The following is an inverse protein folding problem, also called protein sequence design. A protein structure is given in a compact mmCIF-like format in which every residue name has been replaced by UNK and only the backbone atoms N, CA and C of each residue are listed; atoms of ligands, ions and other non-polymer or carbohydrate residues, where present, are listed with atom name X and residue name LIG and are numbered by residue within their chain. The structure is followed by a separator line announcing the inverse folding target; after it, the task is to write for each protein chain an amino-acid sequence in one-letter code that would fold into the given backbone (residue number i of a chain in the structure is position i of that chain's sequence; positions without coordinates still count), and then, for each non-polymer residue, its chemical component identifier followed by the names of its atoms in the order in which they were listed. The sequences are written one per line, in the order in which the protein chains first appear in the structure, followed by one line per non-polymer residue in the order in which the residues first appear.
data_IF_709284307508
#
_entry.id   IF_709284307508
#
_cell.length_a   1.000
_cell.length_b   1.000
_cell.length_c   1.000
_cell.angle_alpha   90.00
_cell.angle_beta   90.00
_cell.angle_gamma   90.00
#
_symmetry.space_group_name_H-M   'P 1'
#
loop_
_entity.id
_entity.type
_entity.pdbx_description
1 polymer ?
#
# COMPACT_ATOMS: atom_id res chain seq x y z
N UNK A 1 -3.32 22.45 22.21
CA UNK A 1 -3.50 21.37 22.07
C UNK A 1 -2.92 20.26 23.36
N UNK A 2 -3.85 20.24 24.13
CA UNK A 2 -3.76 19.46 24.95
C UNK A 2 -3.53 18.11 24.66
N UNK A 3 -2.52 17.67 24.94
CA UNK A 3 -2.13 16.17 25.57
C UNK A 3 -2.58 15.24 26.16
N UNK A 4 -3.82 14.16 25.88
CA UNK A 4 -4.87 13.49 26.96
C UNK A 4 -3.70 13.07 27.47
N UNK A 5 -3.51 13.16 28.92
CA UNK A 5 -2.71 12.39 29.99
C UNK A 5 -3.79 11.47 30.88
N UNK A 6 -3.65 10.17 30.33
CA UNK A 6 -4.11 9.54 31.04
C UNK A 6 -5.38 8.79 29.98
N UNK A 7 -4.40 7.60 29.23
CA UNK A 7 -4.78 7.33 27.89
C UNK A 7 -5.76 5.92 28.42
N UNK A 8 -7.13 5.98 27.95
CA UNK A 8 -7.66 4.62 28.23
C UNK A 8 -7.15 3.70 26.72
N UNK A 9 -6.71 2.29 26.89
CA UNK A 9 -6.26 2.26 25.47
C UNK A 9 -7.99 2.01 24.57
N UNK A 10 -7.13 1.84 23.14
CA UNK A 10 -8.50 2.44 22.17
C UNK A 10 -9.32 1.08 22.29
N UNK A 11 -8.62 -0.25 23.04
CA UNK A 11 -9.87 -1.07 23.29
C UNK A 11 -11.29 -1.27 23.99
N UNK A 12 -10.92 0.28 25.14
CA UNK A 12 -12.20 0.91 25.75
C UNK A 12 -13.54 1.43 24.69
N UNK A 13 -12.67 1.58 23.54
CA UNK A 13 -13.56 2.62 23.07
C UNK A 13 -14.81 1.39 22.44
N UNK A 14 -15.90 1.88 22.91
CA UNK A 14 -17.18 1.28 22.65
C UNK A 14 -17.51 1.26 20.87
N UNK A 15 -16.67 1.92 20.06
CA UNK A 15 -17.13 2.05 18.81
C UNK A 15 -16.41 0.87 17.80
N UNK A 16 -16.92 -0.26 16.99
CA UNK A 16 -16.53 -0.83 16.34
C UNK A 16 -16.23 -0.54 14.95
N UNK A 17 -16.38 0.94 14.94
CA UNK A 17 -15.78 1.83 13.70
C UNK A 17 -14.15 2.42 14.39
N UNK A 18 -13.99 2.27 15.63
CA UNK A 18 -12.85 3.56 15.85
C UNK A 18 -12.01 2.29 15.65
N UNK A 19 -12.61 0.95 16.60
CA UNK A 19 -11.75 -0.38 16.63
C UNK A 19 -10.45 -0.59 15.36
N UNK A 20 -11.87 -1.09 13.93
CA UNK A 20 -11.11 -1.26 12.82
C UNK A 20 -10.13 -0.52 12.26
N UNK A 21 -10.33 0.97 13.28
CA UNK A 21 -8.65 1.60 12.85
C UNK A 21 -7.99 2.02 13.65
N UNK A 22 -7.79 0.92 14.70
CA UNK A 22 -6.83 1.32 15.54
C UNK A 22 -5.41 1.94 15.36
N UNK A 23 -4.89 1.17 14.08
CA UNK A 23 -3.50 1.72 13.86
C UNK A 23 -3.35 3.20 13.14
N UNK A 24 -4.81 3.04 12.51
CA UNK A 24 -4.34 4.47 12.09
C UNK A 24 -4.47 5.96 13.05
N UNK A 25 -5.60 5.59 14.11
CA UNK A 25 -5.48 6.64 15.58
C UNK A 25 -4.76 6.47 15.92
N UNK A 26 -3.88 5.10 16.38
CA UNK A 26 -2.40 5.38 17.01
C UNK A 26 -1.88 6.22 16.68
N UNK A 27 -1.05 6.09 15.17
CA UNK A 27 -0.16 6.94 13.98
C UNK A 27 -0.86 8.31 14.29
N UNK A 28 -2.37 8.46 14.56
CA UNK A 28 -2.63 10.03 14.15
C UNK A 28 -1.97 10.77 15.56
N UNK A 29 -2.42 10.08 16.94
CA UNK A 29 -2.30 10.60 17.83
C UNK A 29 -0.99 10.93 18.21
N UNK A 30 0.00 10.14 17.50
CA UNK A 30 1.89 10.40 17.82
C UNK A 30 2.39 11.22 16.86
N UNK A 31 1.40 11.73 15.75
CA UNK A 31 2.01 12.26 14.84
C UNK A 31 1.37 13.35 14.46
N UNK A 32 -0.18 13.61 14.53
CA UNK A 32 -0.50 14.82 14.55
C UNK A 32 -1.61 14.47 13.00
N UNK A 33 -1.22 13.58 12.02
CA UNK A 33 -1.37 13.41 10.72
C UNK A 33 -2.41 11.56 10.74
N UNK A 34 -3.20 12.13 9.99
CA UNK A 34 -4.39 10.68 9.54
C UNK A 34 -3.91 10.15 8.71
N UNK A 35 -3.68 9.10 8.85
CA UNK A 35 -3.35 7.79 7.55
C UNK A 35 -4.46 7.58 6.50
N UNK A 36 -4.54 7.54 5.55
CA UNK A 36 -4.85 7.62 4.20
C UNK A 36 -5.37 5.71 4.20
N UNK A 37 -4.73 5.22 4.33
CA UNK A 37 -4.61 3.53 3.71
C UNK A 37 -5.40 2.67 5.01
N UNK A 38 -5.65 1.37 4.91
CA UNK A 38 -5.77 0.73 5.81
C UNK A 38 -5.04 0.64 7.16
N UNK A 39 -6.11 0.55 8.23
CA UNK A 39 -4.89 0.20 9.38
C UNK A 39 -4.27 -1.21 9.03
N UNK A 40 -5.10 -2.21 8.14
CA UNK A 40 -4.31 -3.39 8.18
C UNK A 40 -2.85 -3.03 7.49
N UNK A 41 -3.18 -2.50 5.95
CA UNK A 41 -1.84 -2.47 5.04
C UNK A 41 -1.03 -1.11 5.47
N UNK A 42 -1.53 -0.36 6.56
CA UNK A 42 -0.29 0.69 6.86
C UNK A 42 0.24 -0.11 8.01
N UNK A 43 -0.31 -0.96 9.23
CA UNK A 43 0.82 -1.86 9.85
C UNK A 43 1.91 -2.54 8.73
N UNK A 44 1.60 -3.07 7.93
CA UNK A 44 2.46 -3.66 6.82
C UNK A 44 3.43 -2.80 6.57
N UNK A 45 3.35 -2.13 6.40
CA UNK A 45 4.19 -0.98 5.63
C UNK A 45 4.99 -0.34 6.60
N UNK A 46 5.06 -0.89 7.76
CA UNK A 46 5.44 -0.29 8.95
C UNK A 46 6.73 -0.81 10.33
N UNK A 47 7.41 -0.70 11.04
CA UNK A 47 7.94 -1.61 11.62
C UNK A 47 7.49 -1.45 13.35
N UNK A 48 6.29 -1.53 13.57
CA UNK A 48 5.51 -0.96 14.45
C UNK A 48 5.16 -1.66 15.36
N UNK A 49 3.96 -2.16 14.07
CA UNK A 49 2.98 -2.83 15.15
C UNK A 49 3.18 -4.57 14.87
N UNK A 50 3.43 -4.94 13.95
CA UNK A 50 3.56 -6.44 13.70
C UNK A 50 5.30 -6.84 13.89
N UNK A 51 5.00 -7.45 14.80
CA UNK A 51 6.86 -7.81 15.31
C UNK A 51 6.49 -9.30 15.94
N UNK A 52 7.55 -10.02 15.77
CA UNK A 52 8.06 -11.40 16.32
C UNK A 52 7.70 -11.45 17.57
N UNK A 53 7.08 -12.92 18.01
CA UNK A 53 6.40 -12.26 19.43
C UNK A 53 5.68 -11.75 20.14
N UNK A 54 5.24 -10.62 19.23
CA UNK A 54 4.46 -9.82 19.82
C UNK A 54 2.84 -9.85 19.32
N UNK A 55 2.64 -11.08 19.36
CA UNK A 55 0.77 -11.46 19.59
C UNK A 55 0.10 -10.69 20.09
N UNK A 56 0.68 -9.88 21.18
CA UNK A 56 -0.11 -8.71 22.01
C UNK A 56 -0.51 -7.67 21.33
N UNK A 57 -0.06 -7.47 20.36
CA UNK A 57 -0.01 -6.17 19.30
C UNK A 57 -1.33 -5.96 18.24
N UNK A 58 -0.85 -7.34 17.56
CA UNK A 58 -1.67 -8.14 16.92
C UNK A 58 -3.32 -7.92 17.66
N UNK A 59 -3.56 -8.53 18.97
CA UNK A 59 -4.32 -8.53 19.53
C UNK A 59 -5.37 -7.14 19.45
N UNK A 60 -3.97 -6.33 19.74
CA UNK A 60 -4.88 -4.50 20.65
C UNK A 60 -4.97 -3.73 19.79
N UNK A 61 -4.05 -4.04 18.53
CA UNK A 61 -4.82 -3.03 17.09
C UNK A 61 -5.56 -3.81 16.10
N UNK A 62 -6.40 -4.90 16.76
CA UNK A 62 -7.07 -5.73 15.75
C UNK A 62 -6.36 -6.21 13.83
N UNK A 63 -5.29 -6.55 14.42
CA UNK A 63 -4.60 -6.64 13.11
C UNK A 63 -4.76 -8.04 12.30
N UNK A 64 -5.46 -8.58 11.32
CA UNK A 64 -5.82 -9.96 11.00
C UNK A 64 -4.53 -10.25 10.13
N UNK A 65 -3.86 -11.60 10.48
CA UNK A 65 -3.10 -12.10 9.34
C UNK A 65 -3.27 -12.95 8.20
N UNK A 66 -2.86 -13.15 7.49
CA UNK A 66 -3.41 -14.07 6.04
C UNK A 66 -4.73 -13.27 5.82
N UNK A 67 -4.80 -12.47 5.81
CA UNK A 67 -6.07 -11.52 5.16
C UNK A 67 -6.27 -11.80 3.49
N UNK A 68 -5.27 -11.36 3.19
CA UNK A 68 -5.11 -11.71 1.66
C UNK A 68 -5.42 -13.04 0.75
N UNK A 69 -4.96 -14.10 1.62
CA UNK A 69 -5.22 -15.67 1.41
C UNK A 69 -6.99 -15.92 1.58
N UNK A 70 -7.33 -15.65 2.43
CA UNK A 70 -8.78 -15.69 3.32
C UNK A 70 -9.15 -14.82 2.26
N UNK A 71 -9.38 -13.57 1.56
CA UNK A 71 -9.85 -12.83 0.69
C UNK A 71 -10.14 -13.72 -0.97
N UNK A 72 -9.16 -13.98 -1.37
CA UNK A 72 -8.70 -14.62 -2.40
C UNK A 72 -9.95 -16.27 -2.14
N UNK A 73 -9.89 -17.07 -0.95
CA UNK A 73 -11.11 -18.00 -1.02
C UNK A 73 -12.58 -18.10 -0.91
N UNK A 74 -12.46 -16.26 0.16
CA UNK A 74 -14.05 -16.10 -0.22
C UNK A 74 -14.38 -15.87 -1.28
N UNK A 75 -13.57 -15.29 -2.11
CA UNK A 75 -13.64 -15.08 -3.91
C UNK A 75 -14.42 -16.20 -4.49
N UNK A 76 -13.42 -16.69 -4.71
CA UNK A 76 -13.07 -18.38 -4.86
C UNK A 76 -14.86 -18.55 -4.93
N UNK A 77 -14.87 -19.23 -3.60
CA UNK A 77 -16.42 -19.91 -3.35
C UNK A 77 -17.41 -19.38 -3.43
N UNK A 78 -17.44 -17.66 -3.56
CA UNK A 78 -18.30 -16.93 -3.85
C UNK A 78 -19.07 -16.83 -5.47
N UNK A 79 -17.63 -17.44 -6.73
CA UNK A 79 -17.79 -17.36 -7.94
C UNK A 79 -18.55 -18.02 -8.50
N UNK A 80 -19.16 -19.15 -8.24
CA UNK A 80 -20.22 -20.00 -8.66
C UNK A 80 -21.07 -19.65 -8.23
N UNK A 81 -21.87 -19.40 -7.34
CA UNK A 81 -23.18 -18.48 -7.39
C UNK A 81 -23.04 -17.01 -7.87
N UNK A 82 -22.08 -16.41 -8.16
CA UNK A 82 -22.00 -15.16 -9.11
C UNK A 82 -22.35 -16.00 -10.34
N UNK A 83 -21.71 -16.65 -10.85
CA UNK A 83 -21.68 -17.10 -11.92
C UNK A 83 -23.19 -17.45 -12.32
N UNK A 84 -24.25 -18.55 -11.59
CA UNK A 84 -25.18 -18.97 -11.47
C UNK A 84 -26.27 -17.47 -11.83
N UNK A 85 -25.87 -16.56 -11.19
CA UNK A 85 -26.85 -15.22 -11.00
C UNK A 85 -26.49 -14.64 -12.59
N UNK A 86 -25.46 -14.64 -12.84
CA UNK A 86 -25.47 -13.84 -14.04
C UNK A 86 -25.73 -14.41 -15.13
N UNK A 87 -25.77 -15.77 -15.15
CA UNK A 87 -26.17 -16.87 -15.86
C UNK A 87 -27.76 -17.29 -16.38
N UNK A 88 -28.42 -16.59 -15.23
CA UNK A 88 -30.01 -16.76 -14.97
C UNK A 88 -30.68 -15.51 -15.55
N UNK A 89 -31.49 -15.72 -17.17
CA UNK A 89 -31.65 -14.65 -17.58
C UNK A 89 -32.81 -13.79 -16.44
N UNK A 90 -33.67 -14.40 -15.46
CA UNK A 90 -34.51 -13.76 -15.16
C UNK A 90 -33.45 -13.03 -13.80
N UNK A 91 -32.84 -13.19 -13.41
CA UNK A 91 -31.55 -12.37 -12.53
C UNK A 91 -31.97 -10.90 -12.36
N UNK A 92 -32.73 -10.06 -11.79
CA UNK A 92 -32.99 -8.53 -11.87
C UNK A 92 -31.54 -8.02 -10.95
N UNK A 93 -30.79 -7.20 -11.83
CA UNK A 93 -29.31 -6.25 -11.22
C UNK A 93 -30.16 -5.32 -10.74
N UNK A 94 -29.97 -4.67 -9.26
CA UNK A 94 -30.22 -3.53 -9.15
C UNK A 94 -29.23 -2.55 -8.96
N UNK A 95 -28.91 -1.40 -10.36
CA UNK A 95 -27.66 -0.63 -10.20
C UNK A 95 -27.64 0.13 -8.72
N UNK A 96 -26.21 -0.31 -8.31
CA UNK A 96 -26.10 0.88 -7.25
C UNK A 96 -24.91 1.73 -7.40
N UNK A 97 -24.97 2.87 -6.71
CA UNK A 97 -24.39 3.72 -7.18
C UNK A 97 -22.92 3.44 -5.97
N UNK A 98 -21.63 3.32 -6.89
CA UNK A 98 -20.24 3.20 -5.65
C UNK A 98 -20.02 4.36 -5.43
N UNK A 99 -18.88 4.58 -4.64
CA UNK A 99 -18.13 5.57 -4.24
C UNK A 99 -16.80 5.75 -4.84
N UNK A 100 -17.03 5.05 -5.60
CA UNK A 100 -15.49 4.29 -6.79
C UNK A 100 -15.60 6.43 -7.95
N UNK A 101 -14.28 6.52 -8.23
CA UNK A 101 -14.38 7.79 -8.77
C UNK A 101 -14.39 8.16 -10.41
N UNK A 102 -13.78 6.66 -10.80
CA UNK A 102 -14.22 6.64 -11.96
C UNK A 102 -15.12 7.54 -12.75
N UNK A 103 -16.02 6.92 -12.68
CA UNK A 103 -17.88 7.66 -12.82
C UNK A 103 -17.81 9.24 -12.64
N UNK A 104 -17.20 9.60 -11.72
CA UNK A 104 -17.43 11.11 -11.19
C UNK A 104 -15.93 11.34 -12.20
N UNK A 105 -14.57 10.81 -12.52
CA UNK A 105 -13.77 11.47 -13.56
C UNK A 105 -14.18 11.31 -14.66
N UNK A 106 -14.71 10.64 -14.97
CA UNK A 106 -15.42 10.85 -16.76
C UNK A 106 -16.66 11.76 -16.40
N UNK A 107 -17.54 12.12 -16.05
CA UNK A 107 -18.49 12.91 -16.02
C UNK A 107 -17.52 14.27 -16.28
N UNK A 108 -16.83 14.67 -14.96
CA UNK A 108 -16.38 15.56 -15.24
C UNK A 108 -15.55 16.41 -16.06
N UNK A 109 -15.03 15.34 -16.98
CA UNK A 109 -14.07 16.07 -18.69
C UNK A 109 -14.89 15.94 -19.30
N UNK A 110 -16.37 15.16 -19.44
CA UNK A 110 -17.16 15.47 -20.49
C UNK A 110 -18.23 16.42 -20.13
N UNK A 111 -18.52 16.63 -19.13
CA UNK A 111 -19.58 17.85 -19.07
C UNK A 111 -18.86 18.90 -18.21
N UNK A 112 -17.63 19.41 -18.54
CA UNK A 112 -16.69 20.71 -17.45
C UNK A 112 -17.39 20.64 -16.11
N UNK A 113 -18.05 19.53 -15.62
CA UNK A 113 -18.18 20.12 -14.06
C UNK A 113 -16.92 19.61 -13.32
N UNK A 114 -16.43 20.85 -12.61
CA UNK A 114 -15.78 20.85 -11.64
C UNK A 114 -16.09 19.85 -10.47
N UNK A 115 -14.96 18.82 -10.23
CA UNK A 115 -14.64 17.86 -9.08
C UNK A 115 -13.07 18.01 -8.74
N UNK A 116 -13.15 17.68 -7.12
CA UNK A 116 -12.15 17.33 -6.80
C UNK A 116 -11.61 15.58 -6.22
N UNK A 117 -10.71 15.32 -6.45
CA UNK A 117 -10.80 13.62 -6.14
C UNK A 117 -9.35 13.54 -5.98
N UNK A 118 -8.50 12.55 -4.57
CA UNK A 118 -7.53 12.32 -4.64
C UNK A 118 -6.55 11.42 -5.55
N UNK A 119 -6.06 11.32 -6.07
CA UNK A 119 -5.15 11.01 -7.71
C UNK A 119 -3.59 10.49 -7.33
N UNK A 120 -3.28 9.73 -7.80
CA UNK A 120 -1.67 9.08 -7.65
C UNK A 120 -1.26 9.88 -9.24
N UNK A 121 -0.34 10.45 -8.71
CA UNK A 121 0.79 10.89 -10.10
C UNK A 121 1.67 11.30 -9.45
N UNK A 122 2.60 11.65 -11.25
CA UNK A 122 3.77 11.57 -10.99
C UNK A 122 4.21 12.96 -10.03
N UNK A 123 5.37 13.13 -9.04
CA UNK A 123 5.35 13.76 -7.84
C UNK A 123 6.43 14.76 -8.65
N UNK A 124 5.51 15.81 -9.86
CA UNK A 124 6.74 16.78 -10.64
C UNK A 124 7.05 17.97 -9.99
N UNK A 125 6.97 17.98 -8.53
CA UNK A 125 7.69 18.73 -7.53
C UNK A 125 6.07 19.48 -6.64
N UNK A 126 5.00 18.73 -6.58
CA UNK A 126 3.72 18.91 -5.59
C UNK A 126 4.26 18.31 -4.65
N UNK A 127 5.23 17.64 -3.98
CA UNK A 127 5.27 17.69 -2.63
C UNK A 127 7.13 17.88 -2.90
N UNK A 128 7.59 18.70 -2.29
CA UNK A 128 8.92 19.14 -2.52
C UNK A 128 9.97 18.47 -1.86
N UNK A 129 9.86 17.92 -0.91
CA UNK A 129 10.59 16.75 -0.34
C UNK A 129 10.29 15.49 -0.25
N UNK A 130 9.80 15.54 -1.49
CA UNK A 130 9.94 13.65 -1.96
C UNK A 130 10.16 13.70 -3.32
N UNK A 131 11.01 12.68 -3.70
CA UNK A 131 11.53 12.37 -5.12
C UNK A 131 10.66 12.87 -5.44
N UNK A 132 11.46 13.40 -7.18
CA UNK A 132 10.47 13.74 -8.30
C UNK A 132 9.70 12.43 -9.30
N UNK A 133 10.26 11.61 -9.10
CA UNK A 133 10.13 10.31 -9.75
C UNK A 133 8.77 9.19 -8.85
N UNK A 134 8.38 10.19 -7.75
CA UNK A 134 7.80 9.07 -6.78
C UNK A 134 6.82 9.41 -7.39
N UNK A 135 5.58 8.07 -7.66
CA UNK A 135 4.02 8.07 -7.45
C UNK A 135 3.21 8.75 -5.95
N UNK A 136 2.66 10.03 -5.96
CA UNK A 136 2.13 10.46 -4.96
C UNK A 136 0.64 10.80 -5.08
N UNK A 137 0.36 10.19 -4.04
CA UNK A 137 -1.75 10.76 -3.86
C UNK A 137 -1.71 12.16 -3.15
N UNK A 138 -2.68 13.07 -4.48
CA UNK A 138 -3.22 14.18 -4.20
C UNK A 138 -4.11 14.70 -4.55
N UNK A 139 -4.83 15.62 -3.57
CA UNK A 139 -5.81 15.89 -4.51
C UNK A 139 -5.82 16.86 -6.04
N UNK A 140 -6.43 16.21 -7.18
CA UNK A 140 -6.64 16.85 -8.14
C UNK A 140 -7.95 17.18 -8.54
N UNK A 141 -8.03 18.38 -9.54
CA UNK A 141 -8.91 18.78 -9.65
C UNK A 141 -9.16 18.66 -10.72
N UNK A 142 -10.60 18.17 -11.12
CA UNK A 142 -10.87 17.36 -12.76
C UNK A 142 -12.14 18.19 -13.08
N UNK A 143 -11.62 18.52 -14.11
CA UNK A 143 -12.77 19.38 -14.98
C UNK A 143 -12.49 18.90 -16.95
N UNK A 144 -13.67 19.74 -17.83
CA UNK A 144 -13.38 19.56 -19.03
C UNK A 144 -11.37 19.91 -19.03
N UNK A 145 -11.17 20.46 -19.00
CA UNK A 145 -9.60 20.74 -19.32
C UNK A 145 -8.48 19.39 -18.74
N UNK A 146 -9.32 18.63 -17.87
CA UNK A 146 -8.72 17.34 -17.86
C UNK A 146 -8.37 17.27 -15.81
N UNK A 147 -7.06 16.56 -15.92
CA UNK A 147 -7.18 16.17 -14.20
C UNK A 147 -5.51 17.08 -14.32
N UNK A 148 -5.55 18.16 -12.97
CA UNK A 148 -5.03 18.75 -12.39
C UNK A 148 -4.53 18.50 -11.03
N UNK A 149 -3.64 18.33 -10.87
CA UNK A 149 -2.81 17.65 -9.19
C UNK A 149 -2.27 18.97 -8.70
N UNK A 150 -2.91 19.27 -7.18
CA UNK A 150 -2.51 19.91 -6.81
C UNK A 150 -1.47 20.29 -6.15
N UNK A 151 -0.33 21.04 -5.86
CA UNK A 151 1.19 21.49 -4.94
C UNK A 151 0.51 21.35 -3.81
N UNK A 152 1.25 20.44 -3.25
CA UNK A 152 1.24 20.77 -1.37
C UNK A 152 2.32 21.16 -0.96
N UNK A 153 3.57 21.22 -1.31
CA UNK A 153 4.37 21.95 -0.78
C UNK A 153 5.61 20.96 0.01
N UNK A 154 5.92 21.30 0.92
CA UNK A 154 6.79 20.50 1.90
C UNK A 154 6.00 19.77 3.06
N UNK A 155 6.26 18.55 3.43
CA UNK A 155 5.59 17.98 3.96
C UNK A 155 6.61 18.11 5.86
N UNK A 156 5.88 17.72 6.37
CA UNK A 156 6.96 17.48 7.55
C UNK A 156 7.80 16.24 7.77
N UNK A 157 8.74 16.91 8.43
CA UNK A 157 10.35 15.63 8.25
C UNK A 157 9.75 14.22 8.67
N UNK A 158 9.00 13.98 9.79
CA UNK A 158 8.88 12.51 9.97
C UNK A 158 7.70 12.06 9.23
N UNK A 159 6.54 13.05 8.86
CA UNK A 159 6.22 12.47 7.71
C UNK A 159 6.38 12.04 6.23
N UNK A 160 7.64 12.92 5.64
CA UNK A 160 8.44 12.47 4.41
C UNK A 160 8.97 11.40 4.70
N UNK A 161 9.53 11.32 5.78
CA UNK A 161 10.79 10.26 6.24
C UNK A 161 10.48 8.64 6.20
N UNK A 162 8.80 8.67 6.47
CA UNK A 162 7.79 7.75 7.06
C UNK A 162 7.50 7.12 5.31
N UNK A 163 7.06 7.78 4.34
CA UNK A 163 6.91 7.93 2.84
C UNK A 163 7.88 7.76 2.28
N UNK A 164 9.10 8.19 2.76
CA UNK A 164 10.41 7.65 2.06
C UNK A 164 10.68 6.38 2.09
N UNK A 165 10.28 5.76 3.24
CA UNK A 165 11.37 4.24 3.29
C UNK A 165 9.99 3.93 2.36
N UNK A 166 8.82 3.60 2.37
CA UNK A 166 8.11 2.63 1.16
C UNK A 166 8.80 3.51 -0.58
N UNK A 167 8.66 4.41 -0.70
CA UNK A 167 9.15 5.43 -1.92
C UNK A 167 10.52 4.08 -2.73
N UNK A 168 11.65 3.95 -1.06
CA UNK A 168 12.91 3.20 -1.78
C UNK A 168 12.39 1.91 -2.41
N UNK A 169 11.37 1.42 -1.18
CA UNK A 169 11.23 -0.13 -2.37
C UNK A 169 10.43 0.16 -3.40
N UNK A 170 9.91 0.58 -3.31
CA UNK A 170 8.70 0.77 -4.86
C UNK A 170 9.87 1.11 -6.08
N UNK A 171 10.70 2.14 -5.91
CA UNK A 171 11.35 3.05 -7.02
C UNK A 171 12.88 1.51 -7.34
N UNK A 172 13.06 0.74 -5.80
CA UNK A 172 13.84 -0.78 -6.37
C UNK A 172 13.33 -1.74 -6.87
N UNK A 173 11.75 -1.81 -6.87
CA UNK A 173 11.36 -3.10 -7.57
C UNK A 173 10.79 -2.57 -8.75
N UNK A 174 10.67 -1.38 -9.40
CA UNK A 174 10.11 -0.63 -10.61
C UNK A 174 11.80 -0.99 -11.01
N UNK A 175 12.83 -0.22 -10.78
CA UNK A 175 14.22 -0.45 -11.29
C UNK A 175 14.62 -1.80 -11.35
N UNK A 176 14.63 -3.16 -10.82
CA UNK A 176 14.50 -4.51 -10.87
C UNK A 176 13.93 -4.82 -12.14
N UNK A 177 12.67 -4.40 -12.55
CA UNK A 177 12.06 -5.39 -13.73
C UNK A 177 12.53 -4.18 -15.17
N UNK A 178 12.82 -2.79 -15.03
CA UNK A 178 13.30 -1.92 -15.85
C UNK A 178 14.70 -2.22 -16.68
N UNK A 179 15.54 -2.33 -15.86
CA UNK A 179 16.68 -2.43 -15.76
C UNK A 179 17.09 -4.09 -15.68
N UNK A 180 16.43 -4.83 -15.50
CA UNK A 180 16.46 -6.38 -15.67
C UNK A 180 17.75 -6.83 -14.83
N UNK A 181 17.47 -6.16 -13.38
CA UNK A 181 18.89 -5.63 -12.63
C UNK A 181 17.80 -6.77 -11.37
N UNK A 182 18.62 -7.87 -10.60
CA UNK A 182 18.06 -8.41 -10.02
C UNK A 182 18.49 -8.09 -8.46
N UNK A 183 20.16 -7.11 -8.19
CA UNK A 183 20.40 -6.73 -7.08
C UNK A 183 18.91 -6.44 -6.10
N UNK A 184 18.49 -4.97 -7.15
CA UNK A 184 17.40 -4.40 -6.69
C UNK A 184 16.57 -4.95 -5.91
N UNK A 185 16.24 -6.50 -6.21
CA UNK A 185 15.31 -7.11 -5.48
C UNK A 185 15.50 -7.25 -4.21
N UNK A 186 17.00 -7.38 -3.94
CA UNK A 186 17.41 -7.85 -2.80
C UNK A 186 17.67 -6.32 -1.89
N UNK A 187 17.76 -5.29 -2.58
CA UNK A 187 17.84 -4.07 -2.01
C UNK A 187 16.30 -3.41 -1.36
N UNK A 188 15.47 -3.66 -2.56
CA UNK A 188 14.17 -3.47 -1.65
C UNK A 188 13.73 -3.97 -0.57
N UNK A 189 14.20 -5.65 -0.26
CA UNK A 189 14.09 -6.49 0.76
C UNK A 189 14.40 -5.99 2.02
N UNK A 190 15.76 -5.26 1.53
CA UNK A 190 16.94 -5.25 2.68
C UNK A 190 16.31 -3.64 3.06
N UNK A 191 15.70 -2.85 2.73
CA UNK A 191 14.92 -1.78 2.75
C UNK A 191 13.49 -1.31 3.42
N UNK A 192 12.95 -2.51 3.10
CA UNK A 192 11.68 -2.55 3.58
C UNK A 192 11.79 -2.52 5.02
N UNK A 193 10.53 -1.70 5.47
CA UNK A 193 11.08 -0.85 6.71
C UNK A 193 10.55 -2.27 7.84
N UNK A 194 9.73 -2.84 7.39
CA UNK A 194 9.65 -4.30 8.38
C UNK A 194 10.42 -5.52 8.36
N UNK A 195 10.75 -6.01 7.12
CA UNK A 195 11.80 -7.15 7.21
C UNK A 195 13.12 -6.27 7.47
N UNK A 196 13.64 -5.14 7.35
CA UNK A 196 14.59 -4.87 8.01
C UNK A 196 14.50 -4.58 9.74
N UNK A 197 13.60 -4.50 9.95
CA UNK A 197 13.08 -4.59 11.28
C UNK A 197 12.89 -5.93 12.13
N UNK A 198 12.70 -6.98 11.31
CA UNK A 198 12.72 -8.48 11.74
C UNK A 198 13.67 -9.49 11.67
N UNK A 199 14.82 -9.17 10.22
CA UNK A 199 15.70 -10.36 9.89
C UNK A 199 16.96 -9.08 9.75
N UNK A 200 18.17 -10.62 9.71
CA UNK A 200 19.21 -10.34 9.53
C UNK A 200 19.47 -10.22 8.17
N UNK A 201 20.66 -9.41 7.35
CA UNK A 201 20.71 -9.67 5.99
C UNK A 201 21.22 -10.81 5.30
N UNK A 202 21.34 -11.91 6.04
CA UNK A 202 21.78 -13.08 5.26
C UNK A 202 19.94 -13.86 5.09
N UNK A 203 19.41 -14.16 6.34
CA UNK A 203 17.96 -13.93 6.45
C UNK A 203 16.99 -13.39 5.06
N UNK A 204 17.41 -11.98 4.70
CA UNK A 204 16.85 -11.40 3.70
C UNK A 204 17.53 -11.53 2.26
N UNK A 205 18.72 -12.16 2.28
CA UNK A 205 18.82 -12.88 1.12
C UNK A 205 18.08 -14.15 0.51
N UNK A 206 18.60 -14.57 1.52
CA UNK A 206 17.47 -16.26 1.87
C UNK A 206 16.09 -16.36 1.40
N UNK A 207 15.21 -15.24 1.94
CA UNK A 207 13.86 -14.82 2.03
C UNK A 207 13.57 -14.66 0.29
N UNK A 208 14.41 -13.48 -0.25
CA UNK A 208 14.60 -13.30 -1.94
C UNK A 208 14.63 -14.76 -2.36
N UNK A 209 16.07 -15.24 -2.13
CA UNK A 209 15.48 -16.78 -3.15
C UNK A 209 15.23 -17.33 -2.93
N UNK A 210 14.35 -17.58 -2.06
CA UNK A 210 13.00 -18.47 -1.66
C UNK A 210 11.86 -18.26 -2.37
N UNK A 211 11.82 -17.01 -2.20
CA UNK A 211 10.57 -15.93 -3.16
C UNK A 211 11.00 -16.39 -4.91
N UNK A 212 11.85 -15.95 -4.88
CA UNK A 212 12.21 -16.06 -6.70
C UNK A 212 11.94 -17.82 -7.06
N UNK A 213 12.28 -18.36 -6.22
CA UNK A 213 12.42 -19.90 -6.58
C UNK A 213 10.86 -20.19 -6.39
N UNK A 214 10.16 -19.80 -5.71
CA UNK A 214 8.87 -20.41 -5.08
C UNK A 214 8.13 -19.83 -6.82
N UNK A 215 8.44 -18.76 -6.95
CA UNK A 215 7.67 -18.11 -7.92
C UNK A 215 7.88 -18.93 -9.19
N UNK A 216 9.69 -19.24 -9.80
CA UNK A 216 9.75 -19.96 -11.05
C UNK A 216 9.74 -19.04 -12.03
N UNK A 217 8.67 -19.88 -12.93
CA UNK A 217 8.55 -19.02 -14.45
C UNK A 217 7.22 -17.56 -14.71
N UNK A 218 7.32 -17.36 -13.29
CA UNK A 218 6.08 -16.16 -13.11
C UNK A 218 7.56 -14.93 -13.23
N UNK A 219 8.67 -15.15 -12.68
CA UNK A 219 9.58 -14.01 -12.78
C UNK A 219 10.11 -13.91 -14.46
N UNK A 220 10.56 -12.87 -14.78
CA UNK A 220 10.97 -12.66 -15.95
C UNK A 220 12.54 -12.97 -16.06
N UNK A 221 12.95 -13.76 -17.29
CA UNK A 221 13.81 -14.23 -17.36
C UNK A 221 15.38 -14.09 -16.99
N UNK A 222 14.86 -12.47 -16.95
CA UNK A 222 16.71 -11.52 -16.88
C UNK A 222 16.73 -10.96 -15.09
N UNK A 223 15.14 -11.50 -14.22
CA UNK A 223 15.55 -11.52 -12.75
C UNK A 223 15.25 -13.18 -11.85
N UNK A 224 15.44 -14.06 -12.96
CA UNK A 224 15.41 -15.17 -12.75
C UNK A 224 16.78 -15.95 -12.05
N UNK A 225 17.01 -16.93 -10.97
CA UNK A 225 17.90 -17.40 -10.27
C UNK A 225 18.91 -18.37 -11.30
N UNK A 226 18.26 -18.62 -12.23
CA UNK A 226 18.49 -19.95 -13.35
C UNK A 226 19.88 -19.24 -14.17
N UNK A 227 19.53 -17.88 -14.40
CA UNK A 227 20.55 -17.02 -15.68
C UNK A 227 21.70 -16.42 -14.31
N UNK A 228 22.17 -17.30 -13.83
CA UNK A 228 23.39 -16.70 -13.14
C UNK A 228 24.74 -17.06 -14.42
N UNK A 229 24.76 -15.77 -15.44
CA UNK A 229 26.16 -15.90 -16.06
C UNK A 229 26.64 -15.41 -14.49
N UNK A 230 28.03 -15.62 -14.57
CA UNK A 230 29.48 -16.13 -13.85
C UNK A 230 30.01 -14.51 -13.96
N UNK A 231 30.28 -13.82 -12.69
CA UNK A 231 30.78 -12.93 -12.63
C UNK A 231 32.37 -12.86 -13.37
N UNK A 232 32.08 -11.96 -14.39
CA UNK A 232 33.44 -11.66 -15.15
C UNK A 232 34.42 -10.94 -14.26
N UNK A 233 35.35 -11.54 -13.51
CA UNK A 233 36.49 -10.92 -12.73
C UNK A 233 36.74 -9.99 -13.94
N UNK A 234 37.16 -8.44 -13.70
CA UNK A 234 38.01 -7.97 -13.72
C UNK A 234 39.00 -7.30 -12.70
#
# INVERSE_FOLDING_TARGET
RERAKGQTPLRKVSNTVALSDAVRYEVFRRTGFFVTESSEHFAEYVPWFIKSGREDLLDEFLIPLDEYPRRCEEQIAQWDSLRDKLENPDTKFEPRKSNEYGAGIIHSIETGKERTFNGNVMNTGLITNLPSEACVEVPCVVNGSGIQPETIGKLPPHIAAIIQTNINVQSLTVRAVLEKNKDHIYHAAMLDPRTSAELSLEQIWSLVDEMIQAHGEMIPPGLSLIHISEPTRQ
#
